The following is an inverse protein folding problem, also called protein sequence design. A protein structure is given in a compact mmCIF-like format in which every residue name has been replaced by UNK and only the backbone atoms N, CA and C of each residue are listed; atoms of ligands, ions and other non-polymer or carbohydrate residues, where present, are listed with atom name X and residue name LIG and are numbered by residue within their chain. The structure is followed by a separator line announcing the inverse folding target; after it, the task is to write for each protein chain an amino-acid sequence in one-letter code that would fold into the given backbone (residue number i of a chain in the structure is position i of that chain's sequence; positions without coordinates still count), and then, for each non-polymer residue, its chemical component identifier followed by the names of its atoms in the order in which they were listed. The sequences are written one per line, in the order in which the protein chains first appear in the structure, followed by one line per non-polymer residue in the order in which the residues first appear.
data_IF_211946225456
#
_entry.id   IF_211946225456
#
_cell.length_a   1.000
_cell.length_b   1.000
_cell.length_c   1.000
_cell.angle_alpha   90.00
_cell.angle_beta   90.00
_cell.angle_gamma   90.00
#
_symmetry.space_group_name_H-M   'P 1'
#
loop_
_entity.id
_entity.type
_entity.pdbx_description
1 polymer ?
#
# COMPACT_ATOMS: atom_id res chain seq x y z
N UNK A 1 -25.65 -6.19 -16.31
CA UNK A 1 -24.94 -5.54 -16.08
C UNK A 1 -23.52 -5.31 -17.04
N UNK A 2 -23.36 -3.74 -16.87
CA UNK A 2 -22.15 -3.34 -17.62
C UNK A 2 -20.99 -4.44 -17.62
N UNK A 3 -19.74 -4.43 -18.35
CA UNK A 3 -18.56 -5.10 -17.42
C UNK A 3 -17.98 -4.25 -16.52
N UNK A 4 -17.42 -4.66 -15.81
CA UNK A 4 -16.83 -3.94 -14.74
C UNK A 4 -15.21 -3.28 -15.80
N UNK A 5 -15.13 -1.79 -15.49
CA UNK A 5 -14.01 -1.03 -16.07
C UNK A 5 -12.70 -0.43 -14.86
N UNK A 6 -11.92 -0.27 -15.11
CA UNK A 6 -10.92 0.99 -14.23
C UNK A 6 -12.11 2.12 -13.83
N UNK A 7 -13.12 2.37 -14.68
CA UNK A 7 -13.54 3.72 -14.43
C UNK A 7 -14.93 3.68 -12.93
N UNK A 8 -14.95 2.28 -12.94
CA UNK A 8 -16.41 1.40 -12.27
C UNK A 8 -16.06 0.54 -10.97
N UNK A 9 -14.52 0.03 -11.27
CA UNK A 9 -14.18 -1.03 -10.22
C UNK A 9 -14.07 -0.11 -8.65
N UNK A 10 -14.67 -0.72 -8.07
CA UNK A 10 -14.09 -0.77 -6.48
C UNK A 10 -12.95 -1.05 -5.90
N UNK A 11 -12.25 -0.35 -4.73
CA UNK A 11 -11.00 -1.03 -4.61
C UNK A 11 -11.62 -1.70 -3.25
N UNK A 12 -10.85 -2.78 -2.99
CA UNK A 12 -11.19 -4.32 -1.76
C UNK A 12 -10.16 -4.74 -1.40
N UNK A 13 -10.35 -4.73 0.08
CA UNK A 13 -8.95 -5.51 0.09
C UNK A 13 -8.52 -7.19 0.11
N UNK A 14 -7.58 -8.00 -0.26
CA UNK A 14 -7.28 -9.24 -0.20
C UNK A 14 -7.30 -9.62 -1.65
N UNK A 15 -7.22 -10.71 -1.61
CA UNK A 15 -7.31 -11.43 -3.17
C UNK A 15 -8.36 -11.36 -4.18
N UNK A 16 -7.87 -11.08 -5.14
CA UNK A 16 -9.48 -11.06 -6.25
C UNK A 16 -9.12 -12.02 -7.52
N UNK A 17 -9.57 -12.76 -8.03
CA UNK A 17 -9.73 -13.99 -9.30
C UNK A 17 -9.88 -12.92 -10.83
N UNK A 18 -10.51 -11.96 -10.54
CA UNK A 18 -11.15 -10.86 -11.52
C UNK A 18 -11.80 -9.41 -11.07
N UNK A 19 -11.51 -8.49 -12.01
CA UNK A 19 -12.69 -7.10 -12.25
C UNK A 19 -13.66 -7.33 -11.34
N UNK A 20 -14.58 -8.39 -11.75
CA UNK A 20 -15.58 -8.55 -10.99
C UNK A 20 -15.89 -8.72 -9.48
N UNK A 21 -14.33 -9.44 -8.88
CA UNK A 21 -14.85 -9.64 -7.50
C UNK A 21 -14.06 -8.26 -6.81
N UNK A 22 -13.81 -7.15 -7.37
CA UNK A 22 -13.22 -6.05 -6.66
C UNK A 22 -11.90 -6.11 -7.07
N UNK A 23 -10.88 -4.98 -6.93
CA UNK A 23 -9.47 -5.11 -6.87
C UNK A 23 -8.69 -4.39 -5.82
N UNK A 24 -7.43 -4.51 -5.76
CA UNK A 24 -6.04 -3.81 -4.77
C UNK A 24 -5.89 -2.58 -5.62
N UNK A 25 -5.06 -1.62 -5.10
CA UNK A 25 -4.75 -0.44 -5.94
C UNK A 25 -2.98 -1.51 -6.85
N UNK A 26 -2.92 -2.07 -6.98
CA UNK A 26 -1.73 -2.64 -7.78
C UNK A 26 -2.91 -3.35 -8.94
N UNK A 27 -3.95 -4.18 -8.60
CA UNK A 27 -3.99 -4.67 -9.76
C UNK A 27 -5.41 -3.93 -10.92
N UNK A 28 -5.55 -2.83 -9.75
CA UNK A 28 -6.13 -1.47 -10.92
C UNK A 28 -5.04 -0.49 -11.36
N UNK A 29 -3.68 -0.40 -10.90
CA UNK A 29 -2.74 -0.53 -11.26
C UNK A 29 -2.42 -1.13 -13.37
N UNK A 30 -2.73 -2.34 -12.67
CA UNK A 30 -2.03 -3.48 -14.25
C UNK A 30 -3.42 -2.91 -15.13
N UNK A 31 -4.59 -2.85 -14.53
CA UNK A 31 -5.69 -2.07 -15.99
C UNK A 31 -5.44 -1.15 -16.31
N UNK A 32 -5.01 -0.34 -15.64
CA UNK A 32 -4.53 1.08 -16.39
C UNK A 32 -3.48 0.98 -17.20
N UNK A 33 -2.63 -0.06 -17.16
CA UNK A 33 -1.00 -0.02 -17.77
C UNK A 33 -1.73 -1.29 -18.68
N UNK A 34 -2.87 -1.77 -18.94
CA UNK A 34 -3.14 -2.45 -20.10
C UNK A 34 -3.00 -3.93 -19.58
N UNK A 35 -1.92 -4.31 -18.87
CA UNK A 35 -1.88 -5.34 -18.65
C UNK A 35 -2.76 -6.29 -18.10
N UNK A 36 -2.72 -7.76 -18.05
CA UNK A 36 -3.21 -8.85 -17.50
C UNK A 36 -3.84 -7.98 -15.58
N UNK A 37 -4.90 -8.90 -15.58
CA UNK A 37 -5.23 -8.11 -14.18
C UNK A 37 -4.46 -9.32 -12.90
N UNK A 38 -3.43 -8.12 -12.36
CA UNK A 38 -2.56 -9.14 -11.35
C UNK A 38 -2.08 -7.64 -10.14
N UNK A 39 -1.84 -8.48 -9.09
CA UNK A 39 -1.00 -7.29 -8.14
C UNK A 39 0.34 -7.02 -8.59
N UNK A 40 0.73 -7.62 -9.13
CA UNK A 40 2.27 -7.49 -9.73
C UNK A 40 2.68 -7.08 -11.03
N UNK A 41 1.77 -5.60 -11.87
CA UNK A 41 2.31 -4.89 -12.88
C UNK A 41 3.45 -4.97 -13.16
N UNK A 42 4.03 -5.36 -14.27
CA UNK A 42 5.39 -5.13 -14.73
C UNK A 42 5.69 -3.67 -15.10
N UNK A 43 4.57 -2.59 -15.36
CA UNK A 43 5.08 -1.40 -15.45
C UNK A 43 5.23 -0.97 -14.35
N UNK A 44 4.63 -1.51 -12.89
CA UNK A 44 5.08 -0.66 -11.41
C UNK A 44 6.81 -1.36 -10.95
N UNK A 45 6.84 -0.22 -10.20
CA UNK A 45 7.98 -0.67 -9.27
C UNK A 45 8.04 -1.89 -8.36
N UNK A 46 8.56 -2.90 -8.10
CA UNK A 46 8.26 -3.97 -7.24
C UNK A 46 8.49 -3.46 -5.75
N UNK A 47 9.16 -2.47 -5.32
CA UNK A 47 9.26 -1.82 -3.80
C UNK A 47 8.19 -0.99 -3.93
N UNK A 48 7.39 -0.62 -4.32
CA UNK A 48 5.96 0.63 -4.36
C UNK A 48 4.79 0.00 -4.73
N UNK A 49 4.81 -1.25 -5.25
CA UNK A 49 4.31 -2.31 -5.46
C UNK A 49 3.75 -3.80 -4.20
N UNK A 50 4.70 -3.50 -3.66
CA UNK A 50 5.00 -4.18 -2.59
C UNK A 50 3.67 -2.75 -1.24
N UNK A 51 4.74 -1.91 -0.90
CA UNK A 51 3.83 -1.06 -0.39
C UNK A 51 2.65 -0.80 0.03
N UNK A 52 2.24 -0.25 -1.65
CA UNK A 52 0.87 -0.14 -1.76
C UNK A 52 -0.14 -1.11 -1.37
N UNK A 53 0.48 -2.98 -1.39
CA UNK A 53 -0.70 -3.68 -0.91
C UNK A 53 -0.76 -3.94 -0.01
N UNK A 54 0.54 -3.40 0.91
CA UNK A 54 0.12 -3.30 2.17
C UNK A 54 -0.45 -2.57 2.75
N UNK A 55 0.17 -1.20 2.47
CA UNK A 55 -1.28 -0.61 2.77
C UNK A 55 -2.73 -0.92 2.05
N UNK A 56 -2.75 -1.02 1.01
CA UNK A 56 -4.28 -0.71 0.58
C UNK A 56 -5.32 -1.97 1.62
N UNK A 57 -4.24 -2.80 1.97
CA UNK A 57 -5.03 -4.14 3.04
C UNK A 57 -5.30 -3.73 4.56
N UNK A 58 -4.35 -2.24 4.63
CA UNK A 58 -4.47 -2.03 6.41
C UNK A 58 -4.95 -0.77 6.46
N UNK A 59 -5.89 -0.54 6.08
CA UNK A 59 -6.49 0.77 5.46
C UNK A 59 -8.00 0.60 5.54
N UNK A 60 -9.48 1.65 6.13
CA UNK A 60 -10.78 0.87 5.81
C UNK A 60 -10.87 1.53 4.05
N UNK A 61 -12.01 1.04 4.47
CA UNK A 61 -12.73 0.86 2.68
C UNK A 61 -12.63 2.37 2.53
N UNK A 62 -13.22 3.44 3.08
CA UNK A 62 -13.28 4.91 2.88
C UNK A 62 -12.09 5.25 2.80
N UNK A 63 -10.86 4.93 3.69
CA UNK A 63 -9.53 5.98 2.68
C UNK A 63 -9.02 4.97 1.63
N UNK A 64 -9.10 3.62 1.49
CA UNK A 64 -9.17 2.85 0.41
C UNK A 64 -8.96 3.39 -0.86
N UNK A 65 -10.31 4.30 -0.85
CA UNK A 65 -10.78 4.95 -2.24
C UNK A 65 -9.92 6.19 -2.57
N UNK A 66 -9.28 6.55 -1.91
CA UNK A 66 -8.33 7.52 -2.37
C UNK A 66 -6.89 7.19 -2.91
N UNK A 67 -6.86 5.70 -2.89
CA UNK A 67 -5.95 5.17 -3.68
C UNK A 67 -6.02 4.48 -5.53
N UNK A 68 -7.12 4.95 -5.73
CA UNK A 68 -7.25 5.31 -6.86
C UNK A 68 -6.01 6.12 -7.67
N UNK A 69 -6.12 7.59 -7.30
CA UNK A 69 -4.88 8.75 -7.72
C UNK A 69 -3.97 7.65 -7.44
N UNK A 70 -2.86 6.84 -6.84
CA UNK A 70 -2.14 6.54 -6.84
C UNK A 70 -1.73 5.10 -7.52
N UNK A 71 -3.03 4.12 -8.01
CA UNK A 71 -2.84 3.48 -9.09
C UNK A 71 -2.54 3.79 -10.71
N UNK A 72 -3.00 5.36 -11.15
CA UNK A 72 -2.55 5.50 -12.05
C UNK A 72 -1.23 6.27 -11.84
N UNK A 73 -0.45 6.87 -10.78
CA UNK A 73 0.59 7.66 -10.40
C UNK A 73 1.83 6.64 -10.67
N UNK A 74 1.72 5.42 -10.63
CA UNK A 74 2.71 4.48 -10.34
C UNK A 74 2.85 3.57 -11.33
N UNK A 75 2.14 3.84 -12.81
CA UNK A 75 2.19 3.14 -13.80
C UNK A 75 3.21 3.73 -14.36
N UNK A 76 4.71 2.72 -15.00
CA UNK A 76 5.73 3.26 -15.63
C UNK A 76 6.31 3.48 -14.67
N UNK A 77 6.24 3.13 -13.32
CA UNK A 77 7.64 3.60 -12.37
C UNK A 77 8.63 2.30 -12.01
N UNK A 78 8.32 1.49 -12.96
CA UNK A 78 9.49 0.29 -12.98
C UNK A 78 11.05 1.18 -13.32
N UNK A 79 12.03 0.75 -12.58
CA UNK A 79 13.19 1.09 -12.63
C UNK A 79 14.05 -0.08 -12.89
N UNK A 80 15.48 0.03 -12.43
CA UNK A 80 16.71 -0.53 -12.61
C UNK A 80 16.94 -0.54 -11.13
N UNK A 81 17.91 -1.54 -11.30
CA UNK A 81 18.04 -2.36 -9.52
C UNK A 81 18.67 -0.84 -8.36
N UNK A 82 19.43 0.12 -9.26
CA UNK A 82 19.97 1.24 -8.26
C UNK A 82 18.67 2.07 -7.67
N UNK A 83 17.33 2.63 -8.61
CA UNK A 83 16.64 3.00 -8.06
C UNK A 83 15.70 2.50 -7.01
N UNK A 84 15.64 0.71 -7.30
CA UNK A 84 14.99 0.24 -6.54
C UNK A 84 15.50 0.35 -5.24
N UNK A 85 16.96 0.01 -4.92
CA UNK A 85 17.64 0.16 -3.58
C UNK A 85 17.36 1.70 -2.90
N UNK A 86 17.44 2.59 -3.70
CA UNK A 86 17.44 3.90 -3.04
C UNK A 86 15.80 4.21 -2.43
N UNK A 87 14.84 3.66 -3.40
CA UNK A 87 13.95 3.44 -2.75
C UNK A 87 13.04 2.78 -1.30
N UNK A 88 14.10 1.50 -1.45
CA UNK A 88 14.16 0.93 -0.34
C UNK A 88 14.95 1.54 1.08
N UNK A 89 16.13 1.92 0.48
CA UNK A 89 16.51 3.35 1.72
C UNK A 89 15.67 4.08 2.31
N UNK A 90 15.23 4.82 0.99
CA UNK A 90 14.19 6.10 1.46
C UNK A 90 13.18 5.10 2.17
N UNK A 91 12.32 4.10 2.12
CA UNK A 91 10.97 3.38 2.73
C UNK A 91 11.83 3.20 4.21
N UNK A 92 12.85 3.11 4.34
CA UNK A 92 13.26 2.40 5.70
C UNK A 92 13.80 3.76 6.53
N UNK A 93 14.31 4.62 5.94
CA UNK A 93 14.56 5.52 6.81
C UNK A 93 13.20 6.54 7.21
N UNK A 94 11.91 6.79 6.02
CA UNK A 94 10.56 6.98 6.53
C UNK A 94 9.96 6.03 7.85
N UNK A 95 10.01 4.49 7.58
CA UNK A 95 9.94 4.33 9.12
C UNK A 95 10.41 3.98 9.71
N UNK A 96 11.58 4.44 10.51
CA UNK A 96 12.44 5.07 11.46
C UNK A 96 11.72 6.15 11.82
N UNK A 97 11.52 7.39 10.92
CA UNK A 97 11.06 8.58 11.38
C UNK A 97 10.00 8.81 12.04
N UNK A 98 8.90 7.79 11.58
CA UNK A 98 7.50 7.44 12.32
C UNK A 98 7.87 6.69 13.45
N UNK A 99 8.23 5.76 13.58
CA UNK A 99 8.30 4.73 14.87
C UNK A 99 8.49 5.85 15.84
N UNK A 100 7.55 5.64 17.05
CA UNK A 100 7.73 6.74 18.25
C UNK A 100 8.31 6.18 19.40
N UNK A 101 8.98 6.52 20.00
CA UNK A 101 10.38 6.61 20.51
C UNK A 101 9.46 5.29 21.58
N UNK A 102 10.46 4.37 21.40
CA UNK A 102 10.18 2.84 22.70
C UNK A 102 9.98 4.03 23.88
N UNK A 103 8.93 3.97 25.06
CA UNK A 103 8.48 4.38 25.97
C UNK A 103 9.24 2.88 26.40
N UNK A 104 10.49 3.65 27.41
CA UNK A 104 11.15 2.63 28.23
C UNK A 104 9.88 2.38 29.66
N UNK A 105 9.85 0.56 29.79
CA UNK A 105 8.47 0.34 30.31
C UNK A 105 9.38 0.45 31.61
N UNK A 106 9.72 1.15 32.21
CA UNK A 106 10.02 1.74 33.95
C UNK A 106 9.66 2.96 33.97
N UNK A 107 8.80 2.92 34.99
CA UNK A 107 8.72 4.31 36.41
C UNK A 107 7.18 4.43 36.45
N UNK A 108 6.56 3.10 37.18
CA UNK A 108 5.57 3.13 37.93
C UNK A 108 6.46 3.65 39.47
N UNK A 109 5.68 5.30 40.03
CA UNK A 109 5.94 5.61 41.48
C UNK A 109 5.71 4.45 42.15
N UNK A 110 6.36 4.43 43.34
CA UNK A 110 6.02 3.95 44.70
C UNK A 110 4.97 4.61 45.01
N UNK A 111 3.77 3.65 45.55
CA UNK A 111 3.03 4.14 46.30
C UNK A 111 3.96 4.31 47.77
N UNK A 112 3.45 6.02 48.03
CA UNK A 112 3.66 6.13 49.13
C UNK A 112 2.56 7.11 50.19
N UNK A 113 2.07 6.53 50.65
CA UNK A 113 1.07 7.02 51.57
C UNK A 113 0.89 5.85 52.94
N UNK A 114 1.37 5.69 54.12
CA UNK A 114 0.91 6.53 55.19
C UNK A 114 -0.35 7.31 55.00
N UNK A 115 -1.64 6.52 55.77
CA UNK A 115 -1.20 6.40 57.49
C UNK A 115 -2.52 5.01 57.28
#
# INVERSE_FOLDING_TARGET
MGSVTYQTIKLSKGKHRSPDDGACVMELASMLAGEQFTDHPVSVCPVIGALLRSYNDSIDDRRRQDLYAYASRVVGSRSGLGIERARIERLTAWTHERRPPRRSRWLMPGRLRAF
#
